data_IF_836417873653
#
_entry.id   IF_836417873653
#
_cell.length_a   1.000
_cell.length_b   1.000
_cell.length_c   1.000
_cell.angle_alpha   90.00
_cell.angle_beta   90.00
_cell.angle_gamma   90.00
#
_symmetry.space_group_name_H-M   'P 1'
#
loop_
_entity.id
_entity.type
_entity.pdbx_description
1 polymer ?
#
# COMPACT_ATOMS: atom_id res chain seq x y z
N UNK A 1 17.93 -20.95 -48.65
CA UNK A 1 16.82 -21.19 -47.93
C UNK A 1 16.90 -21.59 -46.66
N UNK A 2 16.91 -20.50 -45.91
CA UNK A 2 16.85 -19.86 -44.12
C UNK A 2 16.03 -19.10 -44.02
N UNK A 3 14.35 -19.25 -43.97
CA UNK A 3 13.48 -18.43 -43.58
C UNK A 3 12.24 -19.54 -42.40
N UNK A 4 12.88 -20.42 -41.69
CA UNK A 4 11.52 -21.29 -41.02
C UNK A 4 12.13 -21.45 -39.90
N UNK A 5 12.57 -20.49 -38.82
CA UNK A 5 13.35 -20.79 -37.28
C UNK A 5 13.32 -20.03 -36.66
N UNK A 6 12.73 -18.95 -36.84
CA UNK A 6 12.89 -17.35 -35.74
C UNK A 6 10.94 -16.90 -35.32
N UNK A 7 10.08 -17.91 -35.28
CA UNK A 7 8.61 -17.79 -34.76
C UNK A 7 8.02 -18.46 -33.68
N UNK A 8 9.24 -19.14 -32.92
CA UNK A 8 8.75 -19.99 -31.73
C UNK A 8 10.00 -19.62 -30.97
N UNK A 9 9.87 -18.36 -30.14
CA UNK A 9 10.85 -18.44 -28.90
C UNK A 9 10.11 -16.47 -28.42
N UNK A 10 8.95 -16.47 -29.07
CA UNK A 10 8.58 -15.03 -27.73
C UNK A 10 7.16 -15.34 -27.45
N UNK A 11 7.04 -16.75 -26.92
CA UNK A 11 5.67 -17.12 -26.57
C UNK A 11 5.89 -17.35 -25.38
N UNK A 12 6.50 -17.59 -24.45
CA UNK A 12 7.14 -18.12 -23.02
C UNK A 12 7.24 -17.63 -21.89
N UNK A 13 6.84 -16.50 -22.09
CA UNK A 13 7.57 -15.45 -20.74
C UNK A 13 5.89 -14.65 -20.28
N UNK A 14 5.15 -14.87 -20.38
CA UNK A 14 3.90 -13.58 -20.05
C UNK A 14 2.76 -14.06 -19.18
N UNK A 15 3.22 -15.24 -19.19
CA UNK A 15 2.44 -16.66 -17.53
C UNK A 15 2.91 -15.95 -16.59
N UNK A 16 3.81 -15.21 -15.69
CA UNK A 16 4.35 -15.54 -14.28
C UNK A 16 3.75 -14.14 -13.36
N UNK A 17 3.02 -13.15 -14.13
CA UNK A 17 2.15 -12.33 -13.85
C UNK A 17 1.06 -12.19 -12.53
N UNK A 18 0.92 -13.67 -11.94
CA UNK A 18 -0.76 -14.39 -11.23
C UNK A 18 0.33 -14.70 -9.67
N UNK A 19 1.33 -12.99 -9.49
CA UNK A 19 1.18 -12.90 -7.97
C UNK A 19 0.29 -12.55 -7.42
N UNK A 20 -0.52 -13.01 -6.47
CA UNK A 20 -1.37 -12.35 -5.75
C UNK A 20 -1.31 -11.16 -5.33
N UNK A 21 -2.55 -10.62 -6.06
CA UNK A 21 -2.64 -8.89 -5.56
C UNK A 21 -2.54 -8.92 -4.39
N UNK A 22 -1.64 -8.56 -3.62
CA UNK A 22 -1.65 -8.03 -1.88
C UNK A 22 -2.93 -7.18 -1.25
N UNK A 23 -3.94 -7.27 -0.45
CA UNK A 23 -4.74 -6.51 -0.29
C UNK A 23 -4.58 -5.81 0.84
N UNK A 24 -4.04 -3.92 1.11
CA UNK A 24 -3.91 -3.92 2.36
C UNK A 24 -4.98 -2.97 2.64
N UNK A 25 -5.73 -3.28 3.85
CA UNK A 25 -6.30 -2.08 4.54
C UNK A 25 -5.97 -1.59 5.92
N UNK A 26 -5.47 -0.28 5.77
CA UNK A 26 -4.75 0.52 7.14
C UNK A 26 -6.38 1.20 7.88
N UNK A 27 -6.53 1.39 9.58
CA UNK A 27 -7.79 2.10 9.75
C UNK A 27 -7.03 2.47 10.51
N UNK A 28 -7.34 3.91 10.68
CA UNK A 28 -7.04 4.80 12.50
C UNK A 28 -7.42 3.27 13.35
N UNK A 29 -6.62 3.29 14.70
CA UNK A 29 -6.20 2.65 16.05
C UNK A 29 -7.56 3.39 16.96
N UNK A 30 -7.37 5.12 16.55
CA UNK A 30 -7.93 5.69 17.69
C UNK A 30 -9.26 6.07 17.15
N UNK A 31 -10.35 6.26 18.50
CA UNK A 31 -12.00 5.80 18.54
C UNK A 31 -11.74 7.72 18.31
N UNK A 32 -12.61 8.47 17.03
CA UNK A 32 -13.32 9.33 16.69
C UNK A 32 -12.78 10.40 16.07
N UNK A 33 -11.58 10.10 15.37
CA UNK A 33 -10.49 10.19 14.07
C UNK A 33 -11.07 9.03 12.85
N UNK A 34 -12.17 8.94 12.35
CA UNK A 34 -12.02 7.73 11.38
C UNK A 34 -11.19 8.14 10.07
N UNK A 35 -9.76 7.54 9.57
CA UNK A 35 -9.08 6.97 8.70
C UNK A 35 -8.63 6.01 8.01
N UNK A 36 -8.94 5.61 7.00
CA UNK A 36 -8.64 4.32 6.35
C UNK A 36 -7.82 4.56 5.24
N UNK A 37 -6.68 3.78 4.42
CA UNK A 37 -6.57 3.45 3.73
C UNK A 37 -6.24 1.97 2.70
N UNK A 38 -7.17 1.90 1.64
CA UNK A 38 -7.57 0.88 1.04
C UNK A 38 -6.33 0.78 -0.18
N UNK A 39 -5.57 -0.37 -0.04
CA UNK A 39 -4.78 -0.53 -1.13
C UNK A 39 -5.08 -2.29 -1.70
N UNK A 40 -5.04 -2.36 -3.41
CA UNK A 40 -4.92 -3.22 -4.14
C UNK A 40 -4.28 -3.25 -5.14
N UNK A 41 -3.10 -4.35 -5.70
CA UNK A 41 -2.10 -4.49 -5.85
C UNK A 41 -1.48 -3.53 -7.08
N UNK A 42 -0.96 -2.19 -5.24
CA UNK A 42 -0.04 -1.71 -5.30
C UNK A 42 -0.26 -0.44 -5.46
N UNK A 43 -1.71 0.30 -5.63
CA UNK A 43 -2.48 1.63 -5.91
C UNK A 43 -3.74 1.64 -4.65
N UNK A 44 -3.95 2.57 -4.59
CA UNK A 44 -5.65 2.81 -3.78
C UNK A 44 -6.04 4.12 -3.47
N UNK A 45 -6.65 4.48 -2.26
CA UNK A 45 -7.42 5.22 -1.98
C UNK A 45 -6.95 5.74 -0.26
N UNK A 46 -6.63 7.02 0.19
CA UNK A 46 -6.94 7.47 1.28
C UNK A 46 -7.82 8.09 1.62
N UNK A 47 -8.08 7.84 2.87
CA UNK A 47 -9.64 8.52 3.26
C UNK A 47 -8.96 8.85 4.90
N UNK A 48 -9.50 9.93 5.20
CA UNK A 48 -9.86 11.04 6.38
C UNK A 48 -10.48 11.96 6.76
N UNK A 49 -10.18 12.37 8.11
CA UNK A 49 -11.27 13.81 8.43
C UNK A 49 -10.50 14.12 9.87
N UNK A 50 -10.77 15.69 9.55
CA UNK A 50 -9.88 16.49 10.20
C UNK A 50 -10.79 17.46 10.87
N UNK A 51 -11.22 17.66 11.97
CA UNK A 51 -11.86 18.95 12.05
C UNK A 51 -13.77 18.84 11.62
N UNK A 52 -14.13 19.73 10.55
CA UNK A 52 -15.35 19.36 9.63
C UNK A 52 -14.95 19.00 7.84
N UNK A 53 -13.78 19.04 8.12
CA UNK A 53 -13.37 18.57 7.09
C UNK A 53 -13.38 17.20 6.41
N UNK A 54 -13.88 16.52 5.29
CA UNK A 54 -12.90 14.76 4.78
C UNK A 54 -12.21 15.28 3.34
N UNK A 55 -11.71 14.26 3.82
CA UNK A 55 -10.20 13.95 2.26
C UNK A 55 -10.48 12.66 1.66
N UNK A 56 -10.38 12.81 0.69
CA UNK A 56 -9.90 11.61 -0.18
C UNK A 56 -9.04 11.41 -1.18
N UNK A 57 -8.04 10.85 -1.89
CA UNK A 57 -7.02 11.08 -2.23
C UNK A 57 -6.72 9.55 -2.66
N UNK A 58 -6.36 9.70 -4.23
CA UNK A 58 -5.32 8.40 -4.36
C UNK A 58 -4.12 8.06 -3.87
N UNK A 59 -4.03 6.91 -3.86
CA UNK A 59 -2.66 6.49 -3.35
C UNK A 59 -1.80 5.02 -4.22
N UNK A 60 -0.57 5.59 -4.61
CA UNK A 60 0.44 4.49 -4.86
C UNK A 60 1.68 4.17 -3.74
N UNK A 61 1.50 2.51 -4.23
CA UNK A 61 2.88 1.81 -3.43
C UNK A 61 4.14 2.30 -3.86
N UNK A 62 5.15 3.15 -2.93
CA UNK A 62 6.40 2.66 -3.69
C UNK A 62 7.51 1.76 -3.16
N UNK A 63 6.87 1.60 -1.81
CA UNK A 63 7.47 0.39 -1.31
C UNK A 63 7.11 -0.50 -0.42
N UNK A 64 6.92 -1.84 -0.84
CA UNK A 64 5.94 -2.74 0.12
C UNK A 64 7.07 -3.85 0.72
N UNK A 65 7.97 -4.08 2.35
CA UNK A 65 8.63 -4.67 2.76
C UNK A 65 7.76 -5.39 4.16
N UNK A 66 6.08 -5.15 4.20
CA UNK A 66 5.49 -5.88 4.59
C UNK A 66 5.40 -7.28 4.78
N UNK A 67 5.68 -8.09 5.51
CA UNK A 67 5.88 -9.57 5.21
C UNK A 67 4.46 -10.35 5.86
N UNK A 68 4.26 -10.84 5.71
CA UNK A 68 2.59 -11.30 5.52
C UNK A 68 2.72 -12.45 6.15
N UNK A 69 3.51 -13.18 6.64
CA UNK A 69 3.98 -13.81 7.73
C UNK A 69 3.97 -13.67 9.13
N UNK A 70 3.69 -15.09 10.06
CA UNK A 70 4.31 -15.18 11.12
C UNK A 70 5.37 -14.48 12.09
N UNK A 71 6.63 -13.93 11.32
CA UNK A 71 7.80 -13.51 11.65
C UNK A 71 7.34 -11.77 11.86
N UNK A 72 7.66 -11.48 13.84
CA UNK A 72 7.89 -10.52 13.82
C UNK A 72 9.30 -9.33 13.30
N UNK A 73 9.55 -9.50 11.98
CA UNK A 73 9.89 -8.96 11.26
C UNK A 73 9.46 -7.54 10.79
N UNK A 74 9.83 -6.57 11.69
CA UNK A 74 8.93 -5.17 11.31
C UNK A 74 9.48 -5.18 9.75
N UNK A 75 8.27 -4.60 8.89
CA UNK A 75 8.21 -3.63 7.52
C UNK A 75 8.16 -2.28 7.32
N UNK A 76 8.27 -1.85 6.24
CA UNK A 76 7.95 -0.62 5.68
C UNK A 76 7.07 -0.47 4.52
N UNK A 77 6.01 0.57 5.00
CA UNK A 77 5.24 -0.22 3.49
C UNK A 77 5.73 2.32 3.51
N UNK A 78 5.69 2.79 1.71
CA UNK A 78 5.88 3.78 1.67
C UNK A 78 4.69 3.99 0.55
N UNK A 79 3.76 5.10 0.76
CA UNK A 79 3.07 5.54 0.04
C UNK A 79 3.48 6.38 -1.01
N UNK A 80 2.97 6.63 -1.83
CA UNK A 80 2.90 8.63 -2.46
C UNK A 80 1.24 8.69 -2.63
N UNK A 81 0.97 10.04 -2.25
CA UNK A 81 -0.20 10.51 -2.75
C UNK A 81 -0.49 10.98 -4.14
N UNK A 82 -1.42 11.11 -4.28
CA UNK A 82 -1.35 12.27 -5.58
C UNK A 82 -1.03 13.22 -5.84
N UNK A 83 -0.95 14.09 -4.88
CA UNK A 83 -0.73 15.34 -4.81
C UNK A 83 1.20 15.61 -4.96
N UNK A 84 1.55 14.05 -4.68
CA UNK A 84 3.00 13.92 -4.27
C UNK A 84 3.50 14.05 -3.11
N UNK A 85 2.86 13.72 -2.61
CA UNK A 85 3.15 13.87 -0.57
C UNK A 85 3.58 12.11 -0.60
N UNK A 86 4.55 11.91 0.69
CA UNK A 86 5.17 10.95 0.70
C UNK A 86 4.63 10.52 1.95
N UNK A 87 3.99 9.51 2.46
CA UNK A 87 4.14 9.04 3.56
C UNK A 87 4.71 7.24 3.69
N UNK A 88 5.28 7.53 5.08
CA UNK A 88 6.08 6.44 5.07
C UNK A 88 5.50 5.72 6.68
N UNK A 89 5.22 4.15 6.42
CA UNK A 89 4.52 3.48 7.88
C UNK A 89 5.90 2.27 8.00
N UNK A 90 6.12 2.07 9.13
CA UNK A 90 6.96 0.80 10.14
C UNK A 90 6.04 0.50 11.06
N UNK A 91 6.40 -1.19 11.08
CA UNK A 91 5.57 -1.66 12.21
C UNK A 91 5.86 -3.54 11.27
N UNK A 92 5.14 -3.91 12.56
CA UNK A 92 4.45 -5.33 12.39
C UNK A 92 3.36 -5.50 12.42
N UNK A 93 2.74 -6.87 11.33
CA UNK A 93 1.99 -7.29 11.01
C UNK A 93 0.60 -7.13 11.19
N UNK A 94 0.48 -6.58 11.71
CA UNK A 94 -1.34 -5.90 12.46
C UNK A 94 -0.97 -4.45 12.75
N UNK A 95 0.12 -3.76 12.77
CA UNK A 95 -0.09 -2.57 13.44
C UNK A 95 1.19 -2.01 12.92
N UNK A 96 0.81 -0.57 12.33
CA UNK A 96 1.83 0.16 11.78
C UNK A 96 1.81 1.53 12.19
N UNK A 97 2.95 2.16 12.33
CA UNK A 97 3.18 3.84 13.09
C UNK A 97 3.40 4.72 11.59
N UNK A 98 2.78 5.22 11.09
CA UNK A 98 3.40 6.37 10.32
C UNK A 98 4.97 7.76 10.77
N UNK A 99 5.71 6.83 10.21
CA UNK A 99 6.99 7.78 10.52
C UNK A 99 7.29 9.01 9.81
N UNK A 100 6.25 9.42 8.63
CA UNK A 100 6.47 10.32 7.93
C UNK A 100 4.97 10.75 6.94
N UNK A 101 4.99 12.17 7.15
CA UNK A 101 3.81 12.31 6.22
C UNK A 101 2.03 12.86 6.96
N UNK A 102 2.32 11.96 7.60
CA UNK A 102 0.93 11.99 8.31
C UNK A 102 0.40 13.51 9.32
N UNK A 103 1.55 13.65 9.49
CA UNK A 103 1.22 15.07 10.41
C UNK A 103 0.69 16.11 10.28
N UNK A 104 1.49 16.27 9.05
CA UNK A 104 1.53 17.88 7.77
C UNK A 104 -0.21 17.46 7.08
N UNK A 105 -0.59 16.05 6.96
CA UNK A 105 -2.00 16.08 6.88
C UNK A 105 -3.15 15.66 7.91
N UNK A 106 -2.47 16.02 9.30
CA UNK A 106 -3.55 15.77 10.05
C UNK A 106 -4.18 14.08 10.44
N UNK A 107 -3.43 13.30 9.78
CA UNK A 107 -3.46 11.88 10.20
C UNK A 107 -3.46 11.29 11.22
N UNK A 108 -4.12 10.12 11.82
CA UNK A 108 -3.30 9.35 12.83
C UNK A 108 -2.01 9.16 12.76
N UNK A 109 -1.23 8.69 13.83
CA UNK A 109 -0.07 8.34 13.50
C UNK A 109 0.08 6.51 13.75
N UNK A 110 -0.89 6.12 14.63
CA UNK A 110 -1.32 4.92 14.69
C UNK A 110 -2.54 3.99 13.81
N UNK A 111 -1.73 3.06 13.50
CA UNK A 111 -2.97 2.32 11.96
C UNK A 111 -2.33 0.94 12.26
N UNK A 112 -4.18 0.14 11.97
CA UNK A 112 -4.06 -1.50 12.37
C UNK A 112 -4.14 -1.74 11.15
N UNK A 113 -3.97 -2.33 10.71
CA UNK A 113 -3.89 -3.53 9.39
C UNK A 113 -5.05 -4.53 9.72
N UNK A 114 -6.26 -4.31 8.88
CA UNK A 114 -7.16 -5.14 8.45
C UNK A 114 -6.88 -6.32 7.42
N UNK A 115 -7.10 -7.34 7.28
CA UNK A 115 -7.62 -8.22 5.83
C UNK A 115 -8.85 -8.22 5.77
N UNK A 116 -9.20 -8.05 5.02
CA UNK A 116 -10.57 -8.02 3.62
C UNK A 116 -10.72 -9.31 3.81
#
# INVERSE_FOLDING_TARGET
MKRIAIVILCGLSLALAACGHETWHLVSGEKGNPAEIRLKGGKGDAFWSWGPATHSVGVTVEKNDLTGGPTPAGGVLRLRMADGTPLEFRGEHGALVCAHGCDGLHMPVAWLVQRD
#
